data_IF_388716210434
#
_entry.id   IF_388716210434
#
_cell.length_a   1.000
_cell.length_b   1.000
_cell.length_c   1.000
_cell.angle_alpha   90.00
_cell.angle_beta   90.00
_cell.angle_gamma   90.00
#
_symmetry.space_group_name_H-M   'P 1'
#
loop_
_entity.id
_entity.type
_entity.pdbx_description
1 polymer ?
#
# COMPACT_ATOMS: atom_id res chain seq x y z
N UNK A 1 15.62 8.69 -13.72
CA UNK A 1 15.98 9.83 -12.41
C UNK A 1 14.02 10.44 -12.31
N UNK A 2 12.71 10.61 -13.17
CA UNK A 2 11.70 11.19 -13.09
C UNK A 2 11.22 9.98 -12.29
N UNK A 3 10.93 8.51 -12.82
CA UNK A 3 10.28 7.57 -12.33
C UNK A 3 10.55 7.34 -10.73
N UNK A 4 12.06 7.49 -10.54
CA UNK A 4 12.41 6.58 -9.05
C UNK A 4 12.07 7.93 -7.97
N UNK A 5 12.20 9.16 -8.52
CA UNK A 5 11.78 10.73 -7.86
C UNK A 5 10.04 10.37 -7.57
N UNK A 6 9.40 9.78 -8.41
CA UNK A 6 7.62 9.59 -7.99
C UNK A 6 6.91 8.51 -7.40
N UNK A 7 8.05 7.38 -7.67
CA UNK A 7 7.82 5.78 -6.96
C UNK A 7 8.61 6.27 -5.25
N UNK A 8 9.72 7.33 -5.04
CA UNK A 8 10.15 7.40 -3.78
C UNK A 8 9.04 8.25 -2.86
N UNK A 9 8.46 9.42 -3.70
CA UNK A 9 7.70 10.18 -2.81
C UNK A 9 6.28 9.29 -2.73
N UNK A 10 6.05 8.70 -3.45
CA UNK A 10 4.49 7.33 -2.78
C UNK A 10 4.77 6.73 -1.50
N UNK A 11 6.65 6.07 -1.91
CA UNK A 11 6.46 5.48 -0.83
C UNK A 11 6.40 5.91 0.51
N UNK A 12 7.12 7.23 0.18
CA UNK A 12 7.32 8.32 1.67
C UNK A 12 5.83 8.53 2.29
N UNK A 13 5.04 8.92 1.41
CA UNK A 13 3.55 9.26 1.49
C UNK A 13 2.96 8.09 2.27
N UNK A 14 3.22 6.67 1.67
CA UNK A 14 2.65 5.40 2.96
C UNK A 14 3.26 5.16 4.24
N UNK A 15 4.11 5.85 4.52
CA UNK A 15 5.55 5.92 5.66
C UNK A 15 5.18 6.96 6.54
N UNK A 16 4.58 8.30 6.27
CA UNK A 16 4.22 9.34 7.09
C UNK A 16 3.02 9.47 7.32
N UNK A 17 2.49 9.47 8.52
CA UNK A 17 1.13 9.08 9.09
C UNK A 17 0.28 10.26 9.15
N UNK A 18 0.57 11.68 8.36
CA UNK A 18 0.23 12.88 8.21
C UNK A 18 -0.52 12.91 6.93
N UNK A 19 -0.30 12.83 5.89
CA UNK A 19 -0.88 12.95 4.33
C UNK A 19 -1.44 11.32 3.93
N UNK A 20 -2.91 11.02 3.23
CA UNK A 20 -2.74 9.58 2.86
C UNK A 20 -4.18 9.24 2.97
N UNK A 21 -4.43 10.59 2.09
CA UNK A 21 -5.87 10.80 1.18
C UNK A 21 -5.64 9.92 -0.38
N UNK A 22 -4.31 10.16 -0.66
CA UNK A 22 -4.31 9.69 -2.12
C UNK A 22 -4.70 8.25 -2.21
N UNK A 23 -4.84 7.35 -1.54
CA UNK A 23 -5.22 5.64 -2.17
C UNK A 23 -7.00 6.01 -2.12
N UNK A 24 -7.57 7.00 -1.57
CA UNK A 24 -9.02 6.62 -1.95
C UNK A 24 -9.14 7.04 -3.11
N UNK A 25 -8.28 7.83 -4.71
CA UNK A 25 -8.30 8.18 -5.39
C UNK A 25 -7.96 6.74 -6.18
N UNK A 26 -7.03 5.77 -5.94
CA UNK A 26 -6.98 4.75 -6.77
C UNK A 26 -8.12 3.52 -6.43
N UNK A 27 -9.54 3.93 -6.93
CA UNK A 27 -10.85 2.82 -6.34
C UNK A 27 -10.31 1.41 -7.33
N UNK A 28 -9.86 2.00 -8.58
CA UNK A 28 -10.10 0.77 -9.68
C UNK A 28 -8.44 0.39 -9.84
N UNK A 29 -7.61 0.32 -8.55
CA UNK A 29 -6.20 -0.47 -8.52
C UNK A 29 -6.59 -1.84 -8.23
N UNK A 30 -6.35 -2.74 -9.05
CA UNK A 30 -5.80 -4.73 -8.88
C UNK A 30 -4.56 -4.88 -8.59
N UNK A 31 -3.28 -4.17 -8.89
CA UNK A 31 -2.27 -4.77 -7.88
C UNK A 31 -1.72 -3.81 -7.44
N UNK A 32 -1.01 -3.82 -6.28
CA UNK A 32 0.47 -2.99 -5.63
C UNK A 32 0.90 -3.85 -4.88
N UNK A 33 2.57 -3.46 -5.70
CA UNK A 33 3.13 -4.22 -5.17
C UNK A 33 4.49 -2.44 -4.80
N UNK A 34 4.87 -3.20 -2.88
CA UNK A 34 5.41 -2.71 -2.35
C UNK A 34 6.70 -2.91 -1.77
N UNK A 35 6.95 -4.27 -2.88
CA UNK A 35 8.47 -5.08 -2.09
C UNK A 35 9.59 -4.33 -2.32
N UNK A 36 10.57 -4.71 -1.39
CA UNK A 36 11.82 -4.27 -1.51
C UNK A 36 12.36 -2.84 -0.99
N UNK A 37 10.83 -2.53 0.08
CA UNK A 37 11.04 -0.78 0.43
C UNK A 37 11.75 -1.15 2.24
N UNK A 38 11.57 0.00 2.83
CA UNK A 38 11.58 0.13 4.16
C UNK A 38 10.58 0.21 5.14
N UNK A 39 9.21 0.10 4.22
CA UNK A 39 8.04 0.45 5.49
C UNK A 39 7.50 -0.32 6.68
N UNK A 40 7.49 0.21 7.55
CA UNK A 40 7.36 -0.44 8.98
C UNK A 40 5.79 -0.48 9.03
N UNK A 41 4.99 0.20 8.71
CA UNK A 41 3.16 0.09 8.49
C UNK A 41 3.10 0.41 6.97
N UNK A 42 1.82 -0.24 6.96
CA UNK A 42 0.73 0.25 5.90
C UNK A 42 -0.12 1.18 6.59
N UNK A 43 -0.70 2.43 6.07
CA UNK A 43 -2.08 3.29 6.11
C UNK A 43 -3.15 2.39 6.34
N UNK A 44 -4.17 2.80 6.98
CA UNK A 44 -6.22 2.64 7.29
C UNK A 44 -6.20 2.41 6.09
N UNK A 45 -5.79 3.95 5.04
CA UNK A 45 -6.11 4.10 3.81
C UNK A 45 -6.04 3.16 2.51
N UNK A 46 -5.53 2.20 3.15
CA UNK A 46 -5.35 0.67 2.23
C UNK A 46 -6.60 0.05 1.90
N UNK A 47 -7.40 0.25 2.59
CA UNK A 47 -8.31 -0.67 3.31
C UNK A 47 -9.82 0.02 1.77
N UNK A 48 -9.33 1.56 1.26
CA UNK A 48 -10.16 2.02 0.34
C UNK A 48 -9.80 1.21 -0.57
N UNK A 49 -8.67 0.36 -1.03
CA UNK A 49 -8.57 -0.30 -2.28
C UNK A 49 -9.17 -1.56 -2.59
N UNK A 50 -10.91 -1.05 -2.67
CA UNK A 50 -11.70 -2.30 -2.87
C UNK A 50 -11.80 -3.27 -3.93
N UNK A 51 -11.10 -2.75 -5.06
CA UNK A 51 -10.63 -3.57 -6.14
C UNK A 51 -9.00 -4.05 -6.15
N UNK A 52 -8.62 -4.07 -4.82
CA UNK A 52 -7.08 -5.00 -4.95
C UNK A 52 -7.48 -6.08 -4.63
N UNK A 53 -6.77 -6.82 -5.91
CA UNK A 53 -6.54 -8.29 -6.06
C UNK A 53 -5.15 -8.97 -5.35
N UNK A 54 -4.26 -8.11 -5.88
CA UNK A 54 -2.92 -8.66 -5.51
C UNK A 54 -2.10 -7.53 -4.63
N UNK A 55 -1.60 -7.87 -3.47
CA UNK A 55 -0.73 -6.86 -2.57
C UNK A 55 0.04 -7.81 -2.42
N UNK A 56 1.73 -6.86 -2.30
CA UNK A 56 3.08 -7.73 -2.15
C UNK A 56 3.56 -6.93 -1.75
N UNK A 57 4.07 -7.25 -0.65
CA UNK A 57 4.81 -6.82 0.61
C UNK A 57 6.08 -6.75 1.00
N UNK A 58 6.43 -7.94 0.89
CA UNK A 58 7.49 -8.67 0.65
C UNK A 58 9.33 -8.07 0.91
N UNK A 59 10.09 -8.29 1.90
CA UNK A 59 11.26 -7.30 2.00
C UNK A 59 10.83 -5.98 2.06
N UNK A 60 10.06 -5.97 3.23
CA UNK A 60 9.88 -4.40 4.32
C UNK A 60 10.22 -5.13 5.66
N UNK A 61 9.69 -4.00 6.75
CA UNK A 61 10.03 -4.27 7.93
C UNK A 61 8.44 -4.12 8.76
N UNK A 62 7.58 -4.50 7.73
CA UNK A 62 6.33 -4.33 8.30
C UNK A 62 5.92 -5.18 9.63
N UNK A 63 5.68 -5.31 10.56
CA UNK A 63 5.47 -5.99 11.85
C UNK A 63 4.02 -6.57 12.05
N UNK A 64 3.26 -5.61 11.47
CA UNK A 64 1.70 -5.36 11.73
C UNK A 64 0.89 -4.81 10.32
N UNK A 65 -0.33 -5.32 10.13
CA UNK A 65 -1.13 -4.52 8.78
C UNK A 65 -2.02 -4.22 9.62
N UNK A 66 -2.53 -2.62 9.18
CA UNK A 66 -4.12 -2.07 9.35
C UNK A 66 -4.90 -3.03 9.64
N UNK A 67 -6.04 -2.33 10.75
CA UNK A 67 -7.51 -2.96 10.80
C UNK A 67 -8.21 -3.31 9.19
N UNK A 68 -8.13 -1.59 8.43
CA UNK A 68 -8.41 -1.86 7.30
C UNK A 68 -8.04 -2.52 6.04
N UNK A 69 -7.57 -3.32 6.63
CA UNK A 69 -6.73 -4.49 5.48
C UNK A 69 -8.12 -5.72 5.47
N UNK A 70 -8.86 -5.49 6.10
CA UNK A 70 -10.43 -6.58 6.26
C UNK A 70 -11.51 -5.51 5.73
N UNK A 71 -10.76 -4.44 5.12
CA UNK A 71 -12.27 -4.05 3.87
C UNK A 71 -11.32 -4.07 2.60
N UNK A 72 -10.31 -4.85 2.50
CA UNK A 72 -9.69 -5.39 1.34
C UNK A 72 -10.68 -6.50 0.65
N UNK A 73 -12.03 -6.24 0.20
CA UNK A 73 -12.73 -7.55 0.08
C UNK A 73 -12.77 -8.17 -1.28
N UNK A 74 -11.82 -7.77 -2.33
CA UNK A 74 -11.12 -8.22 -3.18
C UNK A 74 -10.09 -8.88 -3.55
N UNK A 75 -9.33 -9.16 -2.15
CA UNK A 75 -8.42 -9.22 -2.26
C UNK A 75 -7.92 -10.75 -2.40
N UNK A 76 -7.19 -11.12 -3.04
CA UNK A 76 -7.01 -12.77 -3.38
C UNK A 76 -5.73 -13.56 -2.98
N UNK A 77 -4.91 -12.39 -3.16
CA UNK A 77 -3.40 -12.89 -2.98
C UNK A 77 -2.90 -11.72 -2.73
N UNK A 78 -2.27 -12.28 -1.17
CA UNK A 78 -1.13 -11.90 -0.55
C UNK A 78 0.50 -12.32 -0.65
N UNK A 79 1.48 -11.20 -1.31
CA UNK A 79 2.94 -12.20 -1.29
C UNK A 79 3.55 -11.20 0.11
N UNK A 80 3.99 -11.81 0.93
CA UNK A 80 4.87 -11.35 2.02
C UNK A 80 5.72 -12.26 2.26
#
# INVERSE_FOLDING_TARGET
MVLYFLFFNFINSINSSEHISCLNNLTSLKKLYLSGNQLTTLPESIGNLENLEILAFHDNKLTTLPESIENLTSLRKVLT
#
